data_IF_171384811719
#
_entry.id   IF_171384811719
#
_cell.length_a   1.000
_cell.length_b   1.000
_cell.length_c   1.000
_cell.angle_alpha   90.00
_cell.angle_beta   90.00
_cell.angle_gamma   90.00
#
_symmetry.space_group_name_H-M   'P 1'
#
loop_
_entity.id
_entity.type
_entity.pdbx_description
1 polymer ?
#
# COMPACT_ATOMS: atom_id res chain seq x y z
N UNK A 1 -17.50 9.03 -6.59
CA UNK A 1 -16.83 8.32 -5.24
C UNK A 1 -15.45 8.30 -5.85
N UNK A 2 -14.46 8.69 -4.52
CA UNK A 2 -13.09 9.35 -4.80
C UNK A 2 -12.21 7.44 -5.04
N UNK A 3 -11.46 7.35 -5.83
CA UNK A 3 -10.64 6.47 -6.34
C UNK A 3 -10.17 5.41 -5.11
N UNK A 4 -9.58 6.54 -4.14
CA UNK A 4 -9.17 6.64 -2.55
C UNK A 4 -9.97 5.39 -1.83
N UNK A 5 -10.79 5.39 -1.89
CA UNK A 5 -11.67 4.62 -1.10
C UNK A 5 -12.29 3.22 -1.86
N UNK A 6 -12.02 3.04 -2.59
CA UNK A 6 -11.79 2.28 -3.65
C UNK A 6 -10.28 1.01 -3.57
N UNK A 7 -9.52 1.71 -3.26
CA UNK A 7 -8.18 1.10 -3.16
C UNK A 7 -8.25 0.47 -1.44
N UNK A 8 -8.73 1.36 -0.86
CA UNK A 8 -8.62 0.78 0.82
C UNK A 8 -9.93 -0.42 1.21
N UNK A 9 -10.63 -0.01 0.50
CA UNK A 9 -11.71 -1.39 0.45
C UNK A 9 -11.46 -2.93 0.26
N UNK A 10 -10.45 -2.54 -1.10
CA UNK A 10 -10.06 -3.99 -2.00
C UNK A 10 -8.57 -3.89 -1.25
N UNK A 11 -7.78 -3.31 -0.50
CA UNK A 11 -6.63 -3.49 0.23
C UNK A 11 -6.70 -5.23 0.73
N UNK A 12 -7.27 -5.42 1.55
CA UNK A 12 -7.30 -6.70 1.71
C UNK A 12 -7.08 -7.55 0.76
N UNK A 13 -7.79 -7.94 -0.10
CA UNK A 13 -7.84 -8.90 -1.34
C UNK A 13 -6.86 -8.63 -2.35
N UNK A 14 -6.12 -7.21 -2.43
CA UNK A 14 -4.75 -7.16 -3.20
C UNK A 14 -3.58 -7.40 -2.69
N UNK A 15 -3.51 -7.25 -1.30
CA UNK A 15 -2.63 -7.55 -0.31
C UNK A 15 -2.07 -9.03 -1.10
N UNK A 16 -2.73 -10.13 -1.58
CA UNK A 16 -2.62 -11.45 -1.66
C UNK A 16 -1.21 -11.32 -2.69
N UNK A 17 -1.73 -10.25 -3.79
CA UNK A 17 -0.47 -9.86 -4.87
C UNK A 17 0.32 -9.06 -4.61
N UNK A 18 0.28 -8.14 -3.62
CA UNK A 18 1.47 -7.30 -3.44
C UNK A 18 2.49 -7.93 -2.31
N UNK A 19 1.78 -9.29 -1.35
CA UNK A 19 3.04 -9.61 -0.69
C UNK A 19 2.43 -11.56 -1.00
N UNK A 20 3.07 -11.93 -2.04
CA UNK A 20 2.44 -13.23 -2.82
C UNK A 20 3.61 -14.39 -1.88
N UNK A 21 4.49 -14.03 -1.19
CA UNK A 21 5.52 -14.93 -0.55
C UNK A 21 5.20 -15.15 0.94
N UNK A 22 6.00 -15.93 1.39
CA UNK A 22 5.64 -16.40 2.86
C UNK A 22 7.14 -15.04 3.12
N UNK A 23 8.31 -14.83 2.84
CA UNK A 23 8.65 -13.79 3.13
C UNK A 23 8.43 -12.43 2.95
N UNK A 24 7.33 -12.15 2.85
CA UNK A 24 6.89 -10.62 2.26
C UNK A 24 6.02 -10.35 3.63
N UNK A 25 5.47 -11.69 4.13
CA UNK A 25 4.90 -11.68 5.59
C UNK A 25 5.56 -11.27 6.68
N UNK A 26 6.77 -11.88 6.46
CA UNK A 26 7.86 -11.73 7.65
C UNK A 26 8.21 -10.21 7.84
N UNK A 27 8.12 -9.13 6.87
CA UNK A 27 8.33 -7.54 6.61
C UNK A 27 7.27 -7.33 7.59
N UNK A 28 5.67 -7.75 8.08
CA UNK A 28 4.83 -7.21 8.39
C UNK A 28 4.67 -7.31 10.10
N UNK A 29 5.90 -7.79 10.17
CA UNK A 29 6.09 -7.45 11.97
C UNK A 29 6.34 -5.94 12.57
N UNK A 30 4.98 -6.06 14.02
CA UNK A 30 5.50 -4.99 14.88
C UNK A 30 6.79 -4.71 15.28
N UNK A 31 7.16 -2.39 15.16
CA UNK A 31 8.38 -2.29 15.07
C UNK A 31 9.16 -2.38 14.11
N UNK A 32 8.82 -2.97 12.83
CA UNK A 32 9.44 -2.74 11.75
C UNK A 32 8.51 -1.74 11.23
N UNK A 33 9.31 -0.74 10.76
CA UNK A 33 8.41 0.89 10.16
C UNK A 33 7.80 0.38 8.27
N UNK A 34 7.38 -1.20 8.24
CA UNK A 34 6.61 -1.92 7.75
C UNK A 34 4.97 -1.58 8.26
N UNK A 35 3.88 -1.63 7.21
CA UNK A 35 2.94 -1.12 7.73
C UNK A 35 1.88 -2.23 8.14
N UNK A 36 1.42 -2.36 9.18
CA UNK A 36 0.69 -3.71 9.81
C UNK A 36 -1.05 -3.37 9.66
N UNK A 37 -1.48 -2.01 9.19
CA UNK A 37 -2.58 -1.91 9.18
C UNK A 37 -2.89 -0.93 7.31
N UNK A 38 -4.36 -1.84 6.83
CA UNK A 38 -4.56 -0.89 5.31
C UNK A 38 -5.17 0.20 5.94
N UNK A 39 -4.48 1.37 7.07
CA UNK A 39 -4.48 2.07 6.82
C UNK A 39 -4.51 3.76 5.93
N UNK A 40 -5.04 4.83 5.49
CA UNK A 40 -4.07 5.80 4.47
C UNK A 40 -4.35 7.07 5.78
N UNK A 41 -2.82 7.68 5.68
CA UNK A 41 -2.49 9.01 6.17
C UNK A 41 -1.75 10.30 5.20
N UNK A 42 -2.10 10.83 5.82
CA UNK A 42 -1.40 12.25 5.17
C UNK A 42 0.25 11.95 5.91
N UNK A 43 1.10 12.05 5.15
CA UNK A 43 2.75 12.05 5.31
C UNK A 43 3.03 10.84 7.18
N UNK A 44 1.94 9.96 6.95
CA UNK A 44 2.41 8.80 8.07
C UNK A 44 3.38 7.76 7.73
N UNK A 45 4.45 7.79 7.65
CA UNK A 45 5.49 6.45 7.16
C UNK A 45 4.68 5.38 8.20
N UNK A 46 4.24 4.52 8.45
CA UNK A 46 3.20 3.89 9.44
C UNK A 46 2.13 3.47 8.59
N UNK A 47 1.73 4.51 7.71
CA UNK A 47 0.35 3.77 6.95
C UNK A 47 0.91 3.08 5.96
N UNK A 48 -0.01 1.75 5.37
CA UNK A 48 -0.38 1.31 4.13
C UNK A 48 -0.40 1.83 3.03
N UNK A 49 -1.14 3.20 3.12
CA UNK A 49 -1.21 4.18 1.58
C UNK A 49 -0.44 5.30 2.47
N UNK A 50 -0.09 6.18 1.97
CA UNK A 50 0.86 7.61 2.35
C UNK A 50 0.28 8.49 1.11
N UNK A 51 -0.63 9.16 1.82
CA UNK A 51 -0.65 10.42 0.53
C UNK A 51 0.92 11.73 0.84
N UNK A 52 1.71 11.92 -0.47
CA UNK A 52 2.54 12.57 -0.95
C UNK A 52 1.80 14.09 -1.22
N UNK A 53 2.65 15.08 -1.34
CA UNK A 53 2.50 16.34 -1.65
C UNK A 53 0.59 16.75 -1.73
N UNK A 54 0.43 17.21 -0.30
CA UNK A 54 -0.58 17.52 -0.36
C UNK A 54 -1.25 19.09 -0.93
N UNK A 55 -1.91 19.74 -1.70
CA UNK A 55 -2.07 20.97 -1.96
C UNK A 55 -1.03 21.68 -3.61
N UNK A 56 -0.28 20.54 -4.09
CA UNK A 56 0.16 20.75 -5.53
C UNK A 56 -0.26 19.53 -6.26
N UNK A 57 -0.03 20.21 -7.58
CA UNK A 57 -0.42 18.78 -8.95
C UNK A 57 0.28 17.58 -8.78
N UNK A 58 1.35 17.25 -7.62
CA UNK A 58 1.59 16.11 -7.61
C UNK A 58 1.51 15.28 -6.69
N UNK A 59 -0.06 15.74 -6.08
CA UNK A 59 -0.86 14.32 -5.27
C UNK A 59 -0.29 13.30 -5.55
N UNK A 60 0.28 12.13 -4.98
CA UNK A 60 0.41 11.23 -5.25
C UNK A 60 -0.07 10.14 -4.17
N UNK A 61 -0.66 8.71 -4.31
CA UNK A 61 -0.60 8.24 -3.48
C UNK A 61 0.77 7.27 -3.43
N UNK A 62 1.40 6.62 -2.59
CA UNK A 62 1.93 5.71 -1.81
C UNK A 62 2.00 4.47 -1.51
N UNK A 63 1.63 3.38 -2.66
CA UNK A 63 1.33 1.85 -1.80
C UNK A 63 2.83 1.37 -1.24
N UNK A 64 2.68 1.21 0.52
CA UNK A 64 3.80 0.80 0.80
C UNK A 64 3.79 -0.81 1.46
N UNK A 65 2.77 -1.39 1.26
CA UNK A 65 1.74 -2.76 1.58
C UNK A 65 3.13 -3.87 0.87
N UNK A 66 3.83 -3.33 -0.65
CA UNK A 66 4.24 -3.85 -1.41
C UNK A 66 5.72 -4.40 -1.16
N UNK A 67 6.38 -5.61 -1.63
CA UNK A 67 7.75 -5.88 -1.18
C UNK A 67 8.28 -6.22 -2.61
N UNK A 68 9.56 -6.13 -3.03
CA UNK A 68 10.68 -6.40 -4.04
C UNK A 68 10.39 -7.51 -4.42
N UNK A 69 9.42 -8.09 -4.19
CA UNK A 69 9.03 -9.71 -4.58
C UNK A 69 7.95 -9.79 -5.17
N UNK A 70 7.08 -8.78 -5.58
CA UNK A 70 6.28 -8.49 -5.80
C UNK A 70 5.96 -8.62 -7.43
N UNK A 71 5.17 -9.16 -8.20
CA UNK A 71 5.45 -8.85 -9.78
C UNK A 71 4.67 -7.47 -10.15
N UNK A 72 5.47 -6.23 -11.08
CA UNK A 72 4.64 -4.91 -11.31
C UNK A 72 3.63 -5.17 -11.90
N UNK A 73 3.41 -5.71 -13.14
CA UNK A 73 2.42 -5.86 -13.76
C UNK A 73 1.39 -6.45 -13.16
N UNK A 74 0.82 -7.17 -11.98
CA UNK A 74 0.07 -7.75 -11.98
C UNK A 74 -0.37 -6.59 -10.81
N UNK A 75 0.63 -5.82 -10.26
CA UNK A 75 0.60 -5.32 -9.02
C UNK A 75 -0.34 -3.86 -9.12
N UNK A 76 0.56 -3.04 -10.61
CA UNK A 76 -0.21 -1.99 -11.34
C UNK A 76 -1.58 -2.18 -11.68
N UNK A 77 -1.59 -3.60 -12.30
CA UNK A 77 -3.21 -3.56 -13.01
C UNK A 77 -4.46 -4.03 -12.08
N UNK A 78 -4.45 -4.78 -10.86
CA UNK A 78 -5.03 -4.59 -9.69
C UNK A 78 -5.08 -3.03 -8.68
N UNK A 79 -4.44 -1.80 -9.11
CA UNK A 79 -3.95 -0.41 -8.58
C UNK A 79 -5.21 0.69 -8.87
N UNK A 80 -5.63 -0.18 -10.31
CA UNK A 80 -6.65 1.38 -11.38
C UNK A 80 -7.60 0.29 -11.08
#
# INVERSE_FOLDING_TARGET
>A
ANIWRGILRYSGDITLFLAPNINSYKRFQSATFAPTKGVWSHDNRTAGYRICGKDTKGVRLECRIGGADLNPYLCTGMQF
#
